data_IF_565875558496
#
_entry.id   IF_565875558496
#
_cell.length_a   1.000
_cell.length_b   1.000
_cell.length_c   1.000
_cell.angle_alpha   90.00
_cell.angle_beta   90.00
_cell.angle_gamma   90.00
#
_symmetry.space_group_name_H-M   'P 1'
#
loop_
_entity.id
_entity.type
_entity.pdbx_description
1 polymer ?
#
# COMPACT_ATOMS: atom_id res chain seq x y z
N UNK A 1 37.84 -56.93 26.86
CA UNK A 1 37.93 -55.35 26.48
C UNK A 1 36.64 -55.51 25.82
N UNK A 2 35.62 -54.49 26.47
CA UNK A 2 34.18 -54.07 26.34
C UNK A 2 34.46 -52.83 25.15
N UNK A 3 34.08 -52.88 23.60
CA UNK A 3 33.98 -51.78 22.70
C UNK A 3 32.56 -51.16 23.31
N UNK A 4 32.52 -49.68 23.65
CA UNK A 4 30.97 -49.43 23.92
C UNK A 4 30.35 -49.14 22.54
N UNK A 5 29.19 -48.86 22.61
CA UNK A 5 28.19 -48.53 21.31
C UNK A 5 28.37 -47.72 21.09
N UNK A 6 28.44 -47.45 19.53
CA UNK A 6 28.34 -46.12 19.22
C UNK A 6 26.95 -45.43 18.76
N UNK A 7 27.33 -44.05 19.56
CA UNK A 7 25.62 -43.71 19.90
C UNK A 7 25.62 -43.46 17.84
N UNK A 8 24.28 -43.68 17.89
CA UNK A 8 23.86 -43.33 16.58
C UNK A 8 23.52 -41.87 16.35
N UNK A 9 24.40 -40.87 16.24
CA UNK A 9 24.19 -39.34 16.17
C UNK A 9 22.81 -40.06 15.04
N UNK A 10 21.87 -39.16 15.80
CA UNK A 10 20.67 -38.97 15.12
C UNK A 10 20.62 -37.80 14.42
N UNK A 11 20.84 -37.31 13.34
CA UNK A 11 20.81 -36.39 12.31
C UNK A 11 19.61 -35.86 12.90
N UNK A 12 19.43 -34.73 13.80
CA UNK A 12 18.66 -33.96 13.35
C UNK A 12 18.43 -33.34 12.48
N UNK A 13 17.43 -33.48 11.68
CA UNK A 13 17.42 -32.73 10.42
C UNK A 13 17.06 -31.31 10.76
N UNK A 14 17.71 -30.43 11.64
CA UNK A 14 17.87 -29.08 11.86
C UNK A 14 17.50 -28.39 10.85
N UNK A 15 15.76 -28.28 10.77
CA UNK A 15 14.97 -27.02 9.85
C UNK A 15 16.00 -25.47 10.46
N UNK A 16 16.03 -25.15 8.74
CA UNK A 16 17.09 -23.98 8.50
C UNK A 16 16.07 -22.76 9.71
N UNK A 17 16.06 -22.84 10.41
CA UNK A 17 15.14 -21.88 11.40
C UNK A 17 16.52 -20.96 12.17
N UNK A 18 17.67 -21.20 12.09
CA UNK A 18 18.46 -20.73 12.75
C UNK A 18 18.18 -19.01 12.73
N UNK A 19 18.99 -18.78 13.79
CA UNK A 19 18.82 -16.82 14.00
C UNK A 19 19.76 -16.20 12.82
N UNK A 20 20.01 -17.21 12.04
CA UNK A 20 20.67 -16.69 10.33
C UNK A 20 19.54 -16.22 9.58
N UNK A 21 18.17 -17.05 9.61
CA UNK A 21 17.16 -17.07 8.53
C UNK A 21 16.68 -15.38 9.00
N UNK A 22 16.79 -14.77 10.24
CA UNK A 22 16.01 -13.39 10.08
C UNK A 22 16.61 -12.27 8.64
N UNK A 23 17.79 -12.57 8.64
CA UNK A 23 18.80 -11.45 7.57
C UNK A 23 17.88 -11.90 6.51
N UNK A 24 16.84 -12.88 6.28
CA UNK A 24 16.92 -12.82 4.71
C UNK A 24 14.98 -13.33 4.69
N UNK A 25 14.58 -12.12 5.89
CA UNK A 25 13.39 -11.80 5.74
C UNK A 25 13.03 -10.26 5.28
N UNK A 26 11.92 -10.01 4.54
CA UNK A 26 11.57 -8.75 4.20
C UNK A 26 11.69 -7.55 5.32
N UNK A 27 12.27 -6.49 5.01
CA UNK A 27 12.51 -5.55 6.42
C UNK A 27 11.16 -5.04 6.50
N UNK A 28 9.63 -5.00 5.45
CA UNK A 28 8.55 -5.03 6.30
C UNK A 28 7.99 -5.77 6.99
N UNK A 29 8.42 -7.69 6.80
CA UNK A 29 7.89 -8.13 7.59
C UNK A 29 8.65 -8.30 8.75
N UNK A 30 9.73 -7.74 9.18
CA UNK A 30 10.30 -8.01 10.48
C UNK A 30 9.96 -7.97 11.97
N UNK A 31 9.63 -8.81 12.81
CA UNK A 31 9.15 -8.47 14.05
C UNK A 31 10.96 -8.31 15.32
N UNK A 32 10.47 -7.93 16.35
CA UNK A 32 11.04 -7.56 17.39
C UNK A 32 12.42 -8.34 17.66
N UNK A 33 11.61 -10.24 17.35
CA UNK A 33 12.21 -10.97 17.65
C UNK A 33 13.24 -11.29 16.67
N UNK A 34 13.10 -11.16 15.53
CA UNK A 34 13.91 -11.42 13.77
C UNK A 34 15.52 -10.03 14.52
N UNK A 35 15.17 -8.76 15.16
CA UNK A 35 15.97 -8.00 15.77
C UNK A 35 16.77 -8.60 16.51
N UNK A 36 16.12 -9.22 17.67
CA UNK A 36 16.99 -10.25 18.69
C UNK A 36 17.98 -11.18 18.27
N UNK A 37 17.63 -11.73 17.01
CA UNK A 37 18.29 -12.44 16.20
C UNK A 37 19.31 -12.41 15.06
N UNK A 38 18.80 -11.21 14.58
CA UNK A 38 20.09 -10.49 14.19
C UNK A 38 21.03 -10.31 15.09
N UNK A 39 20.57 -9.52 16.21
CA UNK A 39 21.35 -8.91 17.40
C UNK A 39 22.65 -10.02 17.63
N UNK A 40 21.72 -11.15 18.29
CA UNK A 40 22.89 -12.45 18.76
C UNK A 40 23.76 -12.67 17.35
N UNK A 41 23.39 -12.83 16.17
CA UNK A 41 24.81 -13.62 15.24
C UNK A 41 25.23 -12.37 15.09
N UNK A 42 24.90 -11.25 14.76
CA UNK A 42 26.19 -9.98 15.01
C UNK A 42 27.14 -9.87 15.94
N UNK A 43 26.53 -10.46 17.37
CA UNK A 43 27.17 -10.26 18.21
C UNK A 43 28.26 -11.44 18.22
N UNK A 44 28.01 -12.82 17.85
CA UNK A 44 28.92 -13.35 17.85
C UNK A 44 29.75 -13.23 16.89
N UNK A 45 29.74 -12.68 15.74
CA UNK A 45 30.59 -12.42 14.77
C UNK A 45 31.64 -11.43 14.98
N UNK A 46 31.29 -10.22 16.12
CA UNK A 46 32.21 -8.66 16.43
C UNK A 46 32.55 -9.61 17.55
N UNK A 47 32.46 -10.51 18.45
CA UNK A 47 33.05 -11.41 19.08
C UNK A 47 34.43 -12.22 18.75
N UNK A 48 33.96 -12.37 18.14
CA UNK A 48 35.16 -13.64 17.08
C UNK A 48 36.30 -12.56 17.00
N UNK A 49 35.81 -11.29 16.22
CA UNK A 49 36.92 -10.23 15.72
C UNK A 49 38.12 -9.47 16.39
N UNK A 50 37.58 -10.02 17.82
CA UNK A 50 38.72 -10.01 18.99
C UNK A 50 38.55 -8.27 19.92
N UNK A 51 39.14 -8.32 20.78
CA UNK A 51 38.98 -6.89 21.41
C UNK A 51 39.68 -5.93 20.62
N UNK A 52 39.66 -5.17 19.21
CA UNK A 52 40.60 -4.38 19.22
C UNK A 52 39.44 -3.16 19.71
N UNK A 53 40.20 -1.97 20.31
CA UNK A 53 39.38 -1.01 20.39
C UNK A 53 38.25 -0.23 19.16
N UNK A 54 38.48 -0.27 17.69
CA UNK A 54 37.80 -0.33 16.93
C UNK A 54 36.96 -0.66 16.63
N UNK A 55 37.22 -2.27 17.07
CA UNK A 55 35.93 -2.88 16.76
C UNK A 55 34.86 -2.80 17.95
N UNK A 56 35.24 -2.60 19.18
CA UNK A 56 34.44 -2.33 20.39
C UNK A 56 33.61 -0.97 19.86
N UNK A 57 34.38 0.09 19.23
CA UNK A 57 33.66 1.38 19.31
C UNK A 57 32.43 1.20 17.83
N UNK A 58 32.78 0.25 16.88
CA UNK A 58 32.03 0.06 15.56
C UNK A 58 30.52 -0.85 16.35
N UNK A 59 31.06 -1.86 17.69
CA UNK A 59 30.19 -2.52 18.10
C UNK A 59 29.17 -2.10 18.71
N UNK A 60 29.28 -0.29 19.43
CA UNK A 60 28.39 0.38 20.08
C UNK A 60 27.67 1.26 19.28
N UNK A 61 28.56 1.48 17.58
CA UNK A 61 27.50 1.66 16.36
C UNK A 61 26.50 1.01 15.92
N UNK A 62 27.07 -0.18 16.07
CA UNK A 62 25.89 -1.40 15.36
C UNK A 62 24.75 -1.87 16.40
N UNK A 63 25.51 -1.47 17.66
CA UNK A 63 24.16 -1.47 19.03
C UNK A 63 22.85 -0.29 18.86
N UNK A 64 23.81 0.55 18.41
CA UNK A 64 22.89 1.79 18.43
C UNK A 64 22.01 1.84 17.22
N UNK A 65 22.35 0.83 16.00
CA UNK A 65 21.60 0.86 14.49
C UNK A 65 20.24 -0.15 14.94
N UNK A 66 20.75 -1.06 15.59
CA UNK A 66 20.09 -1.87 15.94
C UNK A 66 18.94 -1.68 17.13
N UNK A 67 19.20 -1.11 18.17
CA UNK A 67 18.31 -0.17 18.90
C UNK A 67 17.19 0.58 17.95
N UNK A 68 17.50 1.75 16.94
CA UNK A 68 16.98 1.94 16.35
C UNK A 68 15.91 1.28 15.38
N UNK A 69 16.54 0.29 15.29
CA UNK A 69 15.69 -0.96 14.13
C UNK A 69 15.06 -1.34 15.09
N UNK A 70 14.88 -1.95 16.16
CA UNK A 70 13.75 -2.52 16.77
C UNK A 70 12.78 -1.41 17.55
N UNK A 71 12.97 -0.07 17.36
CA UNK A 71 11.93 1.25 18.14
C UNK A 71 11.27 0.98 16.40
N UNK A 72 11.83 0.99 15.22
CA UNK A 72 11.14 1.17 14.70
C UNK A 72 9.85 0.15 13.33
N UNK A 73 10.61 -1.01 14.29
CA UNK A 73 9.72 -2.30 13.81
C UNK A 73 8.65 -2.42 15.21
N UNK A 74 9.07 -2.05 15.99
CA UNK A 74 8.16 -2.35 17.50
C UNK A 74 7.08 -1.29 16.74
N UNK A 75 7.19 -0.11 16.51
CA UNK A 75 6.05 0.96 16.18
C UNK A 75 5.71 0.75 15.06
N UNK A 76 6.17 0.21 14.09
CA UNK A 76 5.55 -0.47 13.17
C UNK A 76 4.43 -1.22 13.09
N UNK A 77 4.38 -2.49 13.94
CA UNK A 77 4.00 -3.33 13.90
C UNK A 77 2.52 -2.79 15.33
N UNK A 78 2.74 -2.32 16.32
CA UNK A 78 1.62 -1.37 16.54
C UNK A 78 0.59 -0.50 16.27
N UNK A 79 1.50 0.04 15.11
CA UNK A 79 0.84 0.88 14.73
C UNK A 79 -0.17 0.15 13.17
N UNK A 80 0.48 -0.75 12.76
CA UNK A 80 -0.28 -1.45 11.63
C UNK A 80 -1.35 -2.55 12.49
N UNK A 81 -0.99 -2.66 13.49
CA UNK A 81 -2.02 -3.57 14.50
C UNK A 81 -3.20 -2.73 14.96
N UNK A 82 -2.69 -1.46 15.56
CA UNK A 82 -4.29 -0.65 15.65
C UNK A 82 -5.48 -0.11 14.17
N UNK A 83 -4.30 -0.05 13.31
CA UNK A 83 -5.14 0.38 11.84
C UNK A 83 -5.84 -1.08 11.46
N UNK A 84 -5.46 -1.92 11.63
CA UNK A 84 -5.99 -3.22 11.47
C UNK A 84 -7.49 -3.57 11.94
N UNK A 85 -7.42 -3.16 13.44
CA UNK A 85 -8.16 -2.81 14.40
C UNK A 85 -9.27 -2.37 14.04
N UNK A 86 -8.67 -0.78 13.75
CA UNK A 86 -10.07 0.46 13.15
C UNK A 86 -10.83 -0.24 11.64
N UNK A 87 -9.74 -0.93 10.85
CA UNK A 87 -10.74 -1.50 9.59
C UNK A 87 -11.51 -2.31 10.00
N UNK A 88 -11.48 -3.45 10.96
CA UNK A 88 -12.15 -4.61 11.29
C UNK A 88 -13.30 -3.98 11.67
N UNK A 89 -13.49 -2.94 12.96
CA UNK A 89 -14.27 -1.89 13.30
C UNK A 89 -15.51 -1.19 12.21
N UNK A 90 -14.87 -0.54 11.49
CA UNK A 90 -15.42 0.10 10.54
C UNK A 90 -16.13 -0.79 9.49
N UNK A 91 -15.55 -2.48 9.16
CA UNK A 91 -16.14 -3.22 8.90
C UNK A 91 -17.28 -3.76 9.02
N UNK A 92 -16.98 -3.59 10.22
CA UNK A 92 -18.44 -4.25 11.34
C UNK A 92 -19.37 -3.18 11.43
N UNK A 93 -18.90 -2.07 11.57
CA UNK A 93 -20.14 -0.70 11.22
C UNK A 93 -20.85 -0.78 9.60
N UNK A 94 -20.38 -0.65 8.80
CA UNK A 94 -20.64 -1.04 7.48
C UNK A 94 -21.78 -2.24 7.15
N UNK A 95 -21.06 -3.19 7.64
CA UNK A 95 -22.27 -4.35 7.65
C UNK A 95 -23.50 -4.39 8.48
N UNK A 96 -22.96 -3.61 10.00
CA UNK A 96 -24.41 -3.33 10.78
C UNK A 96 -25.23 -1.96 9.94
N UNK A 97 -24.55 -1.16 9.16
CA UNK A 97 -25.48 -0.04 8.91
C UNK A 97 -26.36 -1.14 7.33
N UNK A 98 -25.74 -1.72 6.24
CA UNK A 98 -25.82 -2.36 5.63
C UNK A 98 -27.24 -3.33 5.55
N UNK A 99 -26.67 -4.28 7.01
CA UNK A 99 -28.34 -4.75 7.51
C UNK A 99 -29.48 -4.14 7.98
N UNK A 100 -29.17 -2.89 8.33
CA UNK A 100 -30.01 -2.17 8.82
C UNK A 100 -30.43 -1.39 8.09
N UNK A 101 -30.41 -0.89 6.92
CA UNK A 101 -30.55 -0.69 5.19
C UNK A 101 -31.68 -1.71 4.96
N UNK A 102 -31.28 -2.67 5.28
CA UNK A 102 -31.97 -3.72 4.32
C UNK A 102 -33.19 -4.30 5.58
N UNK A 103 -32.93 -4.00 6.60
CA UNK A 103 -33.93 -4.06 7.46
C UNK A 103 -35.10 -3.04 7.08
N UNK A 104 -34.85 -2.06 7.32
CA UNK A 104 -35.39 -0.77 7.17
C UNK A 104 -36.23 -0.39 5.81
N UNK A 105 -35.53 -1.28 4.83
CA UNK A 105 -36.30 -1.36 3.51
C UNK A 105 -37.06 -2.33 3.32
N UNK A 106 -37.25 -3.30 4.24
CA UNK A 106 -38.26 -4.29 4.34
C UNK A 106 -39.22 -4.13 5.39
N UNK A 107 -38.98 -3.13 6.27
CA UNK A 107 -40.68 -3.03 7.41
C UNK A 107 -40.71 -1.24 7.42
N UNK A 108 -40.67 -0.82 6.39
CA UNK A 108 -41.52 0.67 5.72
C UNK A 108 -42.62 0.14 5.38
N UNK A 109 -43.64 0.68 5.78
CA UNK A 109 -44.97 0.72 5.09
C UNK A 109 -45.11 2.11 3.98
N UNK A 110 -44.20 2.16 2.93
CA UNK A 110 -44.36 2.42 2.07
C UNK A 110 -46.03 3.05 1.42
N UNK A 111 -46.33 3.84 2.07
CA UNK A 111 -47.16 4.70 1.07
C UNK A 111 -47.12 4.11 -0.45
N UNK A 112 -48.00 4.31 -1.34
CA UNK A 112 -48.00 3.80 -3.02
C UNK A 112 -47.41 4.70 -3.66
N UNK A 113 -46.12 5.49 -3.05
CA UNK A 113 -45.57 6.38 -4.14
C UNK A 113 -43.43 6.14 -3.41
N UNK A 114 -43.34 5.17 -2.56
CA UNK A 114 -42.04 4.84 -2.44
C UNK A 114 -41.76 4.03 -2.96
N UNK A 115 -40.47 3.85 -3.92
CA UNK A 115 -40.26 2.49 -4.69
C UNK A 115 -38.97 1.81 -3.89
N UNK A 116 -38.90 0.50 -4.01
CA UNK A 116 -37.92 -0.29 -3.36
C UNK A 116 -36.87 -0.08 -3.91
N UNK A 117 -35.58 0.18 -3.96
CA UNK A 117 -34.52 0.86 -4.05
C UNK A 117 -33.32 -0.62 -4.22
N UNK A 118 -33.05 -1.32 -5.60
CA UNK A 118 -31.84 -2.15 -5.50
C UNK A 118 -30.84 -1.80 -5.28
N UNK A 119 -29.74 -2.03 -4.55
CA UNK A 119 -28.73 -1.38 -4.18
C UNK A 119 -27.72 -2.12 -5.17
N UNK A 120 -28.02 -2.95 -6.00
CA UNK A 120 -27.25 -3.76 -6.62
C UNK A 120 -27.35 -3.88 -8.35
N UNK A 121 -28.30 -2.95 -8.38
CA UNK A 121 -28.86 -2.78 -9.94
C UNK A 121 -27.97 -1.82 -10.64
N UNK A 122 -27.15 -2.31 -11.67
CA UNK A 122 -26.47 -1.09 -12.47
C UNK A 122 -27.06 -0.51 -13.22
N UNK A 123 -28.35 -0.42 -13.47
CA UNK A 123 -28.82 0.25 -14.12
C UNK A 123 -29.44 1.48 -13.01
N UNK A 124 -29.24 1.91 -11.98
CA UNK A 124 -29.63 2.34 -10.60
C UNK A 124 -29.39 3.78 -11.05
N UNK A 125 -29.84 5.10 -11.16
CA UNK A 125 -29.39 6.10 -11.13
C UNK A 125 -28.54 6.71 -10.11
N UNK A 126 -27.14 6.89 -10.52
CA UNK A 126 -25.87 6.92 -9.06
C UNK A 126 -25.64 8.33 -9.06
N UNK A 127 -26.52 9.47 -9.83
CA UNK A 127 -25.74 10.83 -10.02
C UNK A 127 -27.36 11.40 -10.08
N UNK A 128 -26.91 12.81 -9.38
CA UNK A 128 -28.42 13.75 -9.11
C UNK A 128 -28.32 14.64 -10.04
N UNK A 129 -29.45 15.19 -10.64
CA UNK A 129 -29.69 15.90 -11.90
C UNK A 129 -28.76 17.28 -11.96
N UNK A 130 -28.40 17.73 -10.60
CA UNK A 130 -27.08 18.84 -10.43
C UNK A 130 -26.29 18.66 -11.06
N UNK A 131 -25.52 17.16 -10.69
CA UNK A 131 -24.31 16.79 -11.12
C UNK A 131 -24.20 16.56 -12.54
N UNK A 132 -25.75 15.91 -13.18
CA UNK A 132 -25.98 15.67 -14.74
C UNK A 132 -25.57 17.12 -15.50
N UNK A 133 -26.36 18.35 -14.70
CA UNK A 133 -26.12 19.78 -15.37
C UNK A 133 -24.61 19.83 -14.81
N UNK A 134 -23.96 20.17 -14.29
CA UNK A 134 -22.33 20.73 -13.75
C UNK A 134 -21.44 19.91 -15.08
N UNK A 135 -21.92 18.35 -15.24
CA UNK A 135 -21.03 17.98 -16.18
C UNK A 135 -21.04 18.50 -17.52
N UNK A 136 -22.86 18.73 -18.00
CA UNK A 136 -23.50 19.29 -19.12
C UNK A 136 -22.78 20.64 -19.66
N UNK A 137 -22.61 21.66 -18.74
CA UNK A 137 -22.22 22.97 -18.45
C UNK A 137 -20.61 23.25 -19.06
N UNK A 138 -20.08 22.25 -17.78
CA UNK A 138 -18.40 21.96 -18.34
C UNK A 138 -18.06 21.17 -20.00
N UNK A 139 -18.50 20.40 -20.52
CA UNK A 139 -18.64 19.74 -21.65
C UNK A 139 -18.80 20.64 -22.56
N UNK A 140 -19.79 21.78 -22.27
CA UNK A 140 -20.53 22.71 -23.62
C UNK A 140 -19.07 24.06 -23.38
N UNK A 141 -18.93 24.01 -22.38
CA UNK A 141 -17.62 25.13 -21.49
C UNK A 141 -16.40 24.61 -23.07
N UNK A 142 -15.93 23.34 -22.38
CA UNK A 142 -14.71 23.05 -22.68
C UNK A 142 -15.18 22.93 -24.63
N UNK A 143 -15.96 22.62 -25.34
CA UNK A 143 -16.36 22.91 -26.59
C UNK A 143 -16.21 23.87 -27.11
N UNK A 144 -16.93 24.97 -26.78
CA UNK A 144 -16.74 26.82 -27.18
C UNK A 144 -15.36 26.98 -27.42
N UNK A 145 -14.46 26.62 -26.12
CA UNK A 145 -12.79 26.84 -26.04
C UNK A 145 -12.53 26.04 -27.08
N UNK A 146 -12.97 24.88 -27.27
CA UNK A 146 -11.97 23.90 -28.70
C UNK A 146 -12.21 24.63 -29.85
N UNK A 147 -13.81 25.09 -30.32
CA UNK A 147 -13.76 25.30 -31.22
C UNK A 147 -13.30 26.91 -31.51
N UNK A 148 -13.24 27.66 -30.67
CA UNK A 148 -11.96 28.76 -30.44
C UNK A 148 -10.73 28.66 -31.49
N UNK A 149 -10.28 28.02 -29.84
CA UNK A 149 -9.01 27.11 -30.36
C UNK A 149 -8.34 26.78 -31.62
N UNK A 150 -9.71 26.03 -32.34
CA UNK A 150 -9.29 25.40 -33.24
C UNK A 150 -9.51 26.44 -34.71
N UNK A 151 -10.27 27.53 -34.82
CA UNK A 151 -10.60 28.93 -35.46
C UNK A 151 -9.31 29.32 -35.58
N UNK A 152 -8.42 29.54 -34.59
CA UNK A 152 -7.10 30.47 -34.40
C UNK A 152 -6.06 29.56 -34.88
N UNK A 153 -5.93 28.10 -34.29
CA UNK A 153 -4.82 27.40 -35.14
C UNK A 153 -5.56 27.40 -36.65
N UNK A 154 -6.62 27.05 -37.40
CA UNK A 154 -7.20 27.51 -38.85
C UNK A 154 -6.22 28.47 -39.18
N UNK A 155 -6.71 29.88 -38.65
CA UNK A 155 -6.05 31.11 -38.83
C UNK A 155 -3.93 31.28 -39.17
N UNK A 156 -3.44 30.45 -38.35
CA UNK A 156 -2.16 30.29 -38.39
C UNK A 156 -2.04 29.69 -39.29
N UNK A 157 -2.38 28.03 -39.56
CA UNK A 157 -2.23 27.59 -40.48
C UNK A 157 -2.28 28.24 -42.19
N UNK A 158 -3.23 28.70 -41.94
CA UNK A 158 -3.61 29.64 -43.15
C UNK A 158 -2.49 31.15 -43.47
N UNK A 159 -2.27 31.48 -42.42
CA UNK A 159 -1.00 32.42 -42.33
C UNK A 159 0.52 32.22 -42.78
N UNK A 160 0.82 30.81 -42.39
CA UNK A 160 1.79 30.04 -41.88
C UNK A 160 2.08 29.21 -43.34
N UNK A 161 1.01 28.92 -43.74
CA UNK A 161 1.30 27.71 -44.86
C UNK A 161 1.43 28.74 -46.36
N UNK A 162 1.83 30.01 -45.92
CA UNK A 162 1.71 31.32 -47.83
C UNK A 162 3.27 31.34 -47.61
N UNK A 163 3.92 31.14 -46.53
CA UNK A 163 5.64 31.03 -46.05
C UNK A 163 6.52 29.55 -47.10
N UNK A 164 5.55 28.75 -46.99
CA UNK A 164 6.29 27.44 -47.64
C UNK A 164 6.30 27.75 -49.00
N UNK A 165 5.44 27.95 -49.70
CA UNK A 165 5.00 28.81 -51.01
C UNK A 165 5.73 30.28 -51.81
N UNK A 166 6.67 30.95 -50.76
CA UNK A 166 7.30 31.54 -51.02
C UNK A 166 8.67 31.48 -51.02
N UNK A 167 9.00 30.08 -50.87
CA UNK A 167 10.53 29.77 -51.22
C UNK A 167 11.19 28.72 -52.35
N UNK A 168 10.07 28.99 -52.98
CA UNK A 168 9.65 27.43 -54.21
C UNK A 168 9.69 28.28 -55.37
N UNK A 169 10.23 29.27 -55.29
CA UNK A 169 9.87 30.47 -56.74
C UNK A 169 11.47 30.72 -57.15
N UNK A 170 12.35 30.16 -57.41
CA UNK A 170 13.63 30.44 -58.17
C UNK A 170 12.76 30.27 -59.53
#
# INVERSE_FOLDING_TARGET
MEEPPLREEEEEEGDEAGPEGALGKSPFQLTAEDVYDISYVMGRELMALGSDPRVTQLQFKIVRVLEMLETLVNEGSLTMEELRMERDNLRKEVEGLRRESSTAGREVNLGPDKMVVDLTDPNRPRFTLQELRDVLQERNKLKSQLLVVQEELQCYKRKHGCWQSASERE
#
